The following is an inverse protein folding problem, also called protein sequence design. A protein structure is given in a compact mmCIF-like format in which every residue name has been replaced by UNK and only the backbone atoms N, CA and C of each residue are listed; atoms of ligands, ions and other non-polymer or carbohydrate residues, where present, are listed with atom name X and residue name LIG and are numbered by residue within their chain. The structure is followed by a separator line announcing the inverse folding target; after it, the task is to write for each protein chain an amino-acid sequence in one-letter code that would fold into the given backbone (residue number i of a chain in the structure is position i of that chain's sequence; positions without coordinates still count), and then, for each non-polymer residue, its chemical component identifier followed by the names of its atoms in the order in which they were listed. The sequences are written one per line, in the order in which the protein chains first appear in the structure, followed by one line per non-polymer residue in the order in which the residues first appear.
data_IF_406374097480
#
_entry.id   IF_406374097480
#
_cell.length_a   1.000
_cell.length_b   1.000
_cell.length_c   1.000
_cell.angle_alpha   90.00
_cell.angle_beta   90.00
_cell.angle_gamma   90.00
#
_symmetry.space_group_name_H-M   'P 1'
#
loop_
_entity.id
_entity.type
_entity.pdbx_description
1 polymer ?
#
# COMPACT_ATOMS: atom_id res chain seq x y z
N UNK A 1 -18.69 10.34 19.90
CA UNK A 1 -18.26 11.41 18.88
C UNK A 1 -19.27 11.89 17.89
N UNK A 2 -20.68 12.09 17.49
CA UNK A 2 -21.13 11.47 16.20
C UNK A 2 -20.55 12.78 15.51
N UNK A 3 -20.27 12.63 14.08
CA UNK A 3 -19.91 14.02 12.47
C UNK A 3 -20.91 13.85 11.80
N UNK A 4 -21.48 15.42 11.42
CA UNK A 4 -22.06 15.21 10.05
C UNK A 4 -21.23 14.78 8.96
N UNK A 5 -21.56 14.62 7.46
CA UNK A 5 -20.59 13.80 6.61
C UNK A 5 -19.44 14.33 6.27
N UNK A 6 -19.31 15.50 6.90
CA UNK A 6 -17.78 16.50 6.44
C UNK A 6 -17.54 17.06 7.54
N UNK A 7 -17.72 16.45 8.69
CA UNK A 7 -17.01 16.15 10.13
C UNK A 7 -17.24 17.33 10.85
N UNK A 8 -18.16 18.28 10.67
CA UNK A 8 -18.59 18.73 11.80
C UNK A 8 -19.05 18.04 12.84
N UNK A 9 -18.78 18.16 14.03
CA UNK A 9 -19.01 18.26 15.62
C UNK A 9 -20.89 18.49 15.41
N UNK A 10 -21.61 16.99 15.85
CA UNK A 10 -22.87 16.66 15.57
C UNK A 10 -23.90 16.55 17.04
N UNK A 11 -23.01 15.50 17.76
CA UNK A 11 -23.23 15.65 19.43
C UNK A 11 -21.82 15.15 20.15
N UNK A 12 -21.77 15.25 20.82
CA UNK A 12 -20.35 14.85 21.98
C UNK A 12 -19.61 16.05 22.61
N UNK A 13 -18.49 15.55 23.41
CA UNK A 13 -17.31 16.43 23.32
C UNK A 13 -16.23 15.31 23.87
N UNK A 14 -15.04 15.40 23.83
CA UNK A 14 -13.61 14.75 24.11
C UNK A 14 -12.85 15.56 24.32
N UNK A 15 -11.60 15.02 25.12
CA UNK A 15 -10.67 15.64 25.67
C UNK A 15 -9.22 14.64 24.89
N UNK A 16 -9.84 14.12 23.82
CA UNK A 16 -8.98 13.41 22.81
C UNK A 16 -9.03 14.43 21.88
N UNK A 17 -7.77 14.87 21.38
CA UNK A 17 -6.78 15.59 20.49
C UNK A 17 -7.58 15.04 19.04
N UNK A 18 -8.02 13.97 18.51
CA UNK A 18 -8.27 13.43 17.58
C UNK A 18 -10.04 13.23 17.10
N UNK A 19 -10.18 13.86 16.17
CA UNK A 19 -11.76 13.76 15.62
C UNK A 19 -12.04 13.46 14.53
N UNK A 20 -12.33 14.25 13.64
CA UNK A 20 -12.92 13.47 11.85
C UNK A 20 -11.79 12.57 11.70
N UNK A 21 -12.39 11.68 11.71
CA UNK A 21 -11.44 10.47 10.74
C UNK A 21 -10.27 9.88 11.25
N UNK A 22 -10.07 10.40 12.65
CA UNK A 22 -9.30 10.06 13.38
C UNK A 22 -7.88 11.24 13.63
N UNK A 23 -8.08 12.55 13.14
CA UNK A 23 -7.62 13.66 12.55
C UNK A 23 -7.37 14.27 13.67
N UNK A 24 -5.91 14.63 14.04
CA UNK A 24 -5.31 16.00 15.10
C UNK A 24 -6.43 17.23 14.83
N UNK A 25 -7.26 17.61 15.98
CA UNK A 25 -7.39 19.04 16.21
C UNK A 25 -6.58 19.77 16.10
N UNK A 26 -6.06 21.00 15.68
CA UNK A 26 -5.65 22.08 15.89
C UNK A 26 -7.04 22.86 16.97
N UNK A 27 -6.95 22.93 17.83
CA UNK A 27 -7.57 23.74 19.39
C UNK A 27 -7.58 25.26 19.15
N UNK A 28 -6.59 25.52 18.27
CA UNK A 28 -6.50 27.26 18.32
C UNK A 28 -7.19 27.70 16.93
N UNK A 29 -7.52 26.98 15.77
CA UNK A 29 -7.94 26.92 14.70
C UNK A 29 -9.79 26.44 14.61
N UNK A 30 -9.35 25.51 14.86
CA UNK A 30 -10.54 24.26 14.82
C UNK A 30 -10.61 23.68 13.65
N UNK A 31 -9.26 23.36 12.95
CA UNK A 31 -8.79 22.86 11.77
C UNK A 31 -8.60 21.30 12.12
N UNK A 32 -8.90 20.66 11.76
CA UNK A 32 -8.26 19.09 11.23
C UNK A 32 -7.19 19.33 10.08
N UNK A 33 -5.82 18.58 11.07
CA UNK A 33 -4.97 18.59 10.50
C UNK A 33 -4.89 16.95 9.76
N UNK A 34 -4.70 17.05 8.38
CA UNK A 34 -4.75 16.06 7.44
C UNK A 34 -3.25 15.57 7.17
N UNK A 35 -2.41 16.22 7.64
CA UNK A 35 -0.78 15.84 7.26
C UNK A 35 -0.57 16.57 6.07
N UNK A 36 -0.75 16.70 5.25
CA UNK A 36 -0.20 17.55 3.51
C UNK A 36 -1.09 18.76 3.72
N UNK A 37 -2.70 18.87 4.46
CA UNK A 37 -3.42 20.03 4.62
C UNK A 37 -3.94 20.11 5.89
N UNK A 38 -4.46 21.13 6.23
CA UNK A 38 -5.95 21.33 7.05
C UNK A 38 -6.75 21.56 6.62
N UNK A 39 -8.29 20.56 7.06
CA UNK A 39 -9.20 20.57 6.99
C UNK A 39 -10.39 21.67 7.25
N UNK A 40 -11.34 22.22 7.08
CA UNK A 40 -11.93 22.94 7.64
C UNK A 40 -13.95 22.24 7.83
N UNK A 41 -13.60 21.67 9.00
CA UNK A 41 -14.84 20.48 8.74
C UNK A 41 -16.59 21.52 9.03
N UNK A 42 -16.29 22.61 9.53
CA UNK A 42 -16.79 23.44 9.57
C UNK A 42 -17.64 24.67 7.84
N UNK A 43 -16.75 23.56 7.35
CA UNK A 43 -16.99 24.44 5.81
C UNK A 43 -16.84 23.37 4.53
N UNK A 44 -16.48 22.40 5.47
CA UNK A 44 -16.66 20.99 4.24
C UNK A 44 -15.54 21.04 3.43
N UNK A 45 -13.66 21.43 3.54
CA UNK A 45 -13.53 21.35 2.55
C UNK A 45 -12.06 21.56 2.97
N UNK A 46 -10.87 21.46 2.38
CA UNK A 46 -9.86 21.91 2.75
C UNK A 46 -9.39 23.45 2.41
N UNK A 47 -8.32 23.83 3.49
CA UNK A 47 -8.15 25.92 3.29
C UNK A 47 -7.46 25.69 2.53
N UNK A 48 -6.84 25.18 2.08
CA UNK A 48 -5.39 24.84 1.26
C UNK A 48 -6.20 24.34 -0.30
N UNK A 49 -5.43 24.90 -1.32
CA UNK A 49 -5.46 24.27 -2.73
C UNK A 49 -4.86 22.19 -2.53
N UNK A 50 -5.70 21.53 -3.23
CA UNK A 50 -4.86 20.34 -3.66
C UNK A 50 -3.65 20.65 -4.82
N UNK A 51 -2.41 20.05 -4.49
CA UNK A 51 -1.67 20.47 -4.83
C UNK A 51 -1.46 19.32 -6.66
N UNK A 52 -1.79 18.41 -6.39
CA UNK A 52 -2.30 17.77 -7.85
C UNK A 52 -3.16 18.23 -8.79
N UNK A 53 -3.46 19.70 -8.79
CA UNK A 53 -4.10 20.12 -9.76
C UNK A 53 -5.71 19.62 -10.12
N UNK A 54 -6.27 20.73 -10.90
CA UNK A 54 -7.88 19.52 -11.36
C UNK A 54 -7.70 18.74 -12.28
N UNK A 55 -8.62 17.96 -12.27
CA UNK A 55 -8.87 16.94 -12.86
C UNK A 55 -10.15 17.79 -14.14
N UNK A 56 -9.83 17.59 -14.93
CA UNK A 56 -10.50 18.75 -16.40
C UNK A 56 -11.64 17.79 -16.29
N UNK A 57 -11.20 15.94 -16.47
CA UNK A 57 -12.61 14.82 -16.96
C UNK A 57 -13.35 14.68 -15.54
N UNK A 58 -13.23 15.22 -14.15
CA UNK A 58 -13.91 15.01 -13.74
C UNK A 58 -14.24 16.36 -12.67
N UNK A 59 -16.03 16.76 -12.91
CA UNK A 59 -16.01 17.79 -12.52
C UNK A 59 -16.08 18.08 -11.07
N UNK A 60 -15.89 17.27 -10.64
CA UNK A 60 -16.25 17.23 -8.82
C UNK A 60 -13.95 17.44 -8.92
N UNK A 61 -13.69 17.44 -9.72
CA UNK A 61 -11.84 17.23 -9.10
C UNK A 61 -11.61 19.02 -9.88
N UNK A 62 -12.08 19.98 -10.30
CA UNK A 62 -12.12 20.63 -10.69
C UNK A 62 -11.61 21.63 -9.49
N UNK A 63 -12.52 21.32 -8.48
CA UNK A 63 -12.40 22.29 -7.13
C UNK A 63 -11.29 21.78 -6.34
N UNK A 64 -10.40 22.47 -6.05
CA UNK A 64 -8.93 22.13 -5.46
C UNK A 64 -9.27 21.85 -3.88
N UNK A 65 -10.15 22.32 -3.28
CA UNK A 65 -10.34 22.46 -1.46
C UNK A 65 -11.16 21.55 -1.11
N UNK A 66 -11.99 20.66 -2.44
CA UNK A 66 -13.01 19.60 -2.30
C UNK A 66 -11.85 18.52 -1.01
N UNK A 67 -13.06 17.83 -0.34
CA UNK A 67 -12.52 17.00 0.21
C UNK A 67 -13.38 15.75 0.10
N UNK A 68 -12.71 14.19 -0.11
CA UNK A 68 -12.96 13.07 -1.01
C UNK A 68 -14.15 13.27 -1.82
N UNK A 69 -14.26 14.16 -2.81
CA UNK A 69 -14.89 14.01 -3.71
C UNK A 69 -16.11 14.50 -3.69
N UNK A 70 -16.53 15.48 -2.82
CA UNK A 70 -17.74 15.66 -1.93
C UNK A 70 -18.32 14.42 -1.49
N UNK A 71 -17.90 13.11 -1.56
CA UNK A 71 -18.85 12.10 -1.14
C UNK A 71 -18.13 11.48 -0.24
N UNK A 72 -18.33 12.17 1.25
CA UNK A 72 -17.64 11.99 2.41
C UNK A 72 -18.22 10.68 2.93
N UNK A 73 -19.19 10.42 2.71
CA UNK A 73 -20.32 8.74 2.93
C UNK A 73 -19.45 7.58 2.46
N UNK A 74 -18.24 7.85 1.32
CA UNK A 74 -18.04 6.47 0.64
C UNK A 74 -16.79 6.99 0.61
N UNK A 75 -16.10 7.78 0.61
CA UNK A 75 -14.81 8.38 0.41
C UNK A 75 -14.10 9.01 1.96
N UNK A 76 -12.94 8.11 2.21
CA UNK A 76 -12.11 8.87 3.38
C UNK A 76 -10.85 9.74 2.40
N UNK A 77 -10.61 10.54 2.77
CA UNK A 77 -9.04 11.30 2.71
C UNK A 77 -8.06 11.05 4.05
N UNK A 78 -7.02 10.16 3.46
CA UNK A 78 -6.55 9.71 5.05
C UNK A 78 -5.39 10.55 5.15
N UNK A 79 -4.53 11.21 4.35
CA UNK A 79 -3.25 12.11 4.62
C UNK A 79 -3.49 13.42 3.66
N UNK A 80 -4.82 13.84 3.29
CA UNK A 80 -4.82 15.24 2.34
C UNK A 80 -4.07 14.93 1.17
N UNK A 81 -3.42 13.68 0.92
CA UNK A 81 -3.16 13.23 -0.10
C UNK A 81 -3.90 12.87 -1.24
N UNK A 82 -2.93 11.76 -1.84
CA UNK A 82 -4.21 10.98 -3.14
C UNK A 82 -3.41 10.10 -3.42
N UNK A 83 -2.87 9.34 -2.37
CA UNK A 83 -1.53 8.14 -3.26
C UNK A 83 -1.73 6.65 -2.00
N UNK A 84 -2.99 6.28 -1.50
CA UNK A 84 -3.24 5.24 -1.17
C UNK A 84 -3.65 4.26 -2.47
N UNK A 85 -3.78 4.57 -3.48
CA UNK A 85 -4.06 3.63 -4.50
C UNK A 85 -3.06 2.73 -4.49
N UNK A 86 -1.48 3.02 -4.57
CA UNK A 86 -0.36 2.42 -4.75
C UNK A 86 -0.20 1.26 -3.60
N UNK A 87 0.62 1.73 -2.59
CA UNK A 87 1.22 1.21 -1.38
C UNK A 87 -0.37 -0.05 -0.63
N UNK A 88 -1.87 0.86 -0.82
CA UNK A 88 -2.77 -0.22 0.10
C UNK A 88 -3.60 -1.02 -1.18
N UNK A 89 -4.07 -0.10 -2.63
CA UNK A 89 -5.27 -0.73 -2.94
C UNK A 89 -4.15 -1.70 -4.53
N UNK A 90 -3.16 -0.97 -5.17
CA UNK A 90 -2.75 -1.76 -6.08
C UNK A 90 -2.11 -3.30 -5.06
N UNK A 91 -1.42 -3.20 -4.12
CA UNK A 91 -0.87 -4.05 -3.25
C UNK A 91 -1.73 -4.88 -3.04
N UNK A 92 -2.77 -5.12 -2.68
CA UNK A 92 -3.47 -5.71 -2.19
C UNK A 92 -4.37 -6.71 -3.00
N UNK A 93 -4.09 -5.87 -4.19
CA UNK A 93 -4.49 -6.56 -5.67
C UNK A 93 -3.70 -7.19 -6.19
N UNK A 94 -2.30 -6.98 -6.14
CA UNK A 94 -1.33 -7.64 -6.94
C UNK A 94 -1.01 -9.06 -5.79
N UNK A 95 -1.48 -8.80 -4.43
CA UNK A 95 -1.33 -9.86 -3.52
C UNK A 95 -2.36 -11.00 -3.86
N UNK A 96 -3.21 -10.74 -4.04
CA UNK A 96 -4.73 -11.49 -4.31
C UNK A 96 -4.05 -11.90 -6.02
N UNK A 97 -4.24 -11.36 -6.82
CA UNK A 97 -3.43 -12.51 -7.97
C UNK A 97 -2.21 -13.12 -8.19
N UNK A 98 -1.16 -12.83 -6.82
CA UNK A 98 -0.31 -13.67 -6.58
C UNK A 98 -0.63 -15.25 -5.82
N UNK A 99 -1.66 -15.00 -5.44
CA UNK A 99 -2.21 -16.51 -4.53
C UNK A 99 -2.34 -16.17 -2.85
N UNK A 100 -2.28 -14.82 -2.90
CA UNK A 100 -2.44 -14.61 -1.01
C UNK A 100 -4.11 -15.15 -1.01
N UNK A 101 -4.85 -15.24 0.22
CA UNK A 101 -5.95 -14.68 0.69
C UNK A 101 -6.59 -13.70 0.79
N UNK A 102 -7.69 -13.14 0.53
CA UNK A 102 -8.20 -12.10 0.44
C UNK A 102 -7.70 -11.26 2.00
N UNK A 103 -7.46 -11.93 3.22
CA UNK A 103 -7.47 -11.67 4.21
C UNK A 103 -5.88 -11.40 4.66
N UNK A 104 -4.69 -11.91 3.72
CA UNK A 104 -3.72 -12.01 3.71
C UNK A 104 -2.95 -10.89 3.08
N UNK A 105 -3.66 -10.79 1.77
CA UNK A 105 -3.45 -9.54 1.09
C UNK A 105 -3.79 -8.54 1.55
N UNK A 106 -4.62 -8.52 2.19
CA UNK A 106 -5.38 -6.91 2.83
C UNK A 106 -4.32 -6.34 4.30
N UNK A 107 -3.80 -7.64 4.69
CA UNK A 107 -2.74 -7.43 6.13
C UNK A 107 -1.51 -6.74 5.33
N UNK A 108 -0.90 -7.43 4.48
CA UNK A 108 0.28 -7.51 3.70
C UNK A 108 0.18 -5.40 3.36
N UNK A 109 -0.95 -5.42 2.71
CA UNK A 109 -1.52 -4.08 1.98
C UNK A 109 -1.51 -3.17 3.01
N UNK A 110 -2.15 -3.03 4.04
CA UNK A 110 -2.09 -2.14 5.29
C UNK A 110 -0.88 -2.25 6.17
N UNK A 111 -0.06 -3.24 6.08
CA UNK A 111 1.18 -2.94 6.83
C UNK A 111 2.41 -1.73 5.83
N UNK A 112 2.44 -1.94 4.42
CA UNK A 112 2.46 -1.50 3.50
C UNK A 112 2.66 0.02 3.64
N UNK A 113 1.04 0.19 3.46
CA UNK A 113 0.69 1.74 3.51
C UNK A 113 1.18 2.23 4.87
N UNK A 114 0.96 1.38 6.04
CA UNK A 114 0.95 1.82 7.82
C UNK A 114 2.38 2.61 7.88
N UNK A 115 3.08 2.19 6.64
CA UNK A 115 4.70 2.88 7.10
C UNK A 115 4.24 4.61 7.02
N UNK A 116 3.43 4.92 6.28
CA UNK A 116 3.32 6.41 5.55
C UNK A 116 2.15 7.13 6.39
N UNK A 117 1.66 6.19 7.57
CA UNK A 117 0.59 6.74 8.41
C UNK A 117 0.81 7.66 9.56
N UNK A 118 0.28 8.84 9.29
CA UNK A 118 1.02 9.68 10.52
C UNK A 118 1.37 9.72 11.85
N UNK A 119 0.73 7.96 12.45
CA UNK A 119 1.08 8.23 13.75
C UNK A 119 2.17 6.77 13.81
N UNK A 120 2.51 6.56 12.63
CA UNK A 120 3.85 5.73 12.47
C UNK A 120 5.25 6.08 12.65
N UNK A 121 5.47 5.46 13.76
CA UNK A 121 7.02 6.09 14.02
C UNK A 121 8.03 5.67 12.82
N UNK A 122 7.45 4.58 11.65
CA UNK A 122 8.35 4.58 10.58
C UNK A 122 8.01 5.61 9.13
N UNK A 123 7.21 6.91 9.68
CA UNK A 123 6.78 7.99 9.12
C UNK A 123 7.91 9.19 8.69
N UNK A 124 8.25 9.28 7.45
CA UNK A 124 9.38 10.36 7.20
C UNK A 124 9.05 11.42 7.48
N UNK A 125 7.42 12.14 8.11
CA UNK A 125 7.16 13.43 8.45
C UNK A 125 6.88 13.29 10.01
N UNK A 126 7.20 12.23 10.71
CA UNK A 126 6.71 12.07 12.11
C UNK A 126 8.31 12.67 12.78
N UNK A 127 8.25 13.59 12.81
CA UNK A 127 10.11 14.07 13.28
C UNK A 127 10.26 15.11 12.68
N UNK A 128 10.20 16.87 12.97
CA UNK A 128 10.96 17.84 13.03
C UNK A 128 12.30 17.61 13.90
N UNK A 129 12.96 16.86 13.61
CA UNK A 129 14.19 16.56 14.07
C UNK A 129 15.21 15.39 13.50
N UNK A 130 16.45 14.81 13.99
CA UNK A 130 17.46 13.94 13.40
C UNK A 130 16.36 12.73 13.43
N UNK A 131 15.53 12.04 14.23
CA UNK A 131 14.65 11.10 14.41
C UNK A 131 13.88 10.19 13.22
N UNK A 132 13.63 11.58 12.31
CA UNK A 132 12.94 11.13 10.79
C UNK A 132 13.75 10.50 9.89
N UNK A 133 15.21 11.00 10.14
CA UNK A 133 16.48 10.06 9.30
C UNK A 133 16.38 9.26 8.84
N UNK A 134 16.10 8.44 9.84
CA UNK A 134 16.64 7.05 10.18
C UNK A 134 15.55 6.19 9.57
N UNK A 135 13.77 6.84 9.85
CA UNK A 135 13.17 5.89 9.15
C UNK A 135 12.97 6.46 7.65
N UNK A 136 13.34 7.51 7.32
CA UNK A 136 13.30 8.41 5.82
C UNK A 136 14.32 7.11 4.80
N UNK A 137 16.14 6.84 5.73
CA UNK A 137 16.77 5.62 5.27
C UNK A 137 16.27 4.67 5.37
N UNK A 138 15.73 3.76 6.06
CA UNK A 138 15.41 2.63 5.89
C UNK A 138 13.71 2.03 5.37
N UNK A 139 13.54 3.33 5.39
CA UNK A 139 12.05 2.82 4.68
C UNK A 139 11.55 3.17 3.60
N UNK A 140 11.95 4.48 3.19
CA UNK A 140 11.53 5.55 2.10
C UNK A 140 12.96 5.27 1.06
N UNK A 141 13.92 6.07 1.11
CA UNK A 141 15.16 6.42 0.46
C UNK A 141 16.09 5.05 0.72
N UNK A 142 15.69 3.58 0.69
CA UNK A 142 16.81 2.74 0.69
C UNK A 142 17.81 1.87 -0.04
N UNK A 143 18.60 1.51 0.11
CA UNK A 143 19.58 1.43 -0.57
C UNK A 143 19.60 0.10 -0.91
N UNK A 144 19.99 -0.96 -2.31
CA UNK A 144 19.74 -1.75 -2.61
C UNK A 144 20.05 -2.91 -1.02
N UNK A 145 20.97 -2.49 -0.18
CA UNK A 145 22.24 -3.75 0.92
C UNK A 145 20.88 -3.22 1.77
N UNK A 146 20.37 -2.44 2.40
CA UNK A 146 19.29 -2.03 3.09
C UNK A 146 17.95 -3.19 2.89
N UNK A 147 17.35 -3.17 1.43
CA UNK A 147 16.40 -3.80 0.66
C UNK A 147 16.44 -5.28 0.74
N UNK A 148 17.66 -5.80 0.31
CA UNK A 148 18.34 -7.30 0.60
C UNK A 148 18.16 -7.94 2.31
N UNK A 149 18.46 -6.94 3.33
CA UNK A 149 18.35 -7.28 4.56
C UNK A 149 16.28 -7.19 5.16
N UNK A 150 16.17 -6.57 4.46
CA UNK A 150 14.95 -6.43 4.66
C UNK A 150 13.72 -7.92 4.09
N UNK A 151 14.38 -7.96 2.69
CA UNK A 151 13.82 -9.53 2.19
C UNK A 151 14.40 -10.88 3.06
N UNK A 152 15.64 -10.92 3.70
CA UNK A 152 16.18 -11.79 4.48
C UNK A 152 15.57 -11.78 5.58
N UNK A 153 14.38 -10.83 6.07
CA UNK A 153 13.88 -10.29 7.54
C UNK A 153 12.49 -11.16 6.96
N UNK A 154 11.95 -11.36 5.97
CA UNK A 154 10.64 -11.83 5.46
C UNK A 154 10.60 -13.49 5.51
N UNK A 155 11.42 -14.12 5.17
CA UNK A 155 12.05 -15.64 5.92
C UNK A 155 12.20 -15.92 7.55
N UNK A 156 12.66 -15.04 8.08
CA UNK A 156 13.01 -15.35 9.50
C UNK A 156 11.46 -14.64 9.99
N UNK A 157 11.02 -14.00 9.87
CA UNK A 157 9.36 -13.84 10.54
C UNK A 157 8.32 -14.23 10.08
N UNK A 158 8.60 -15.30 8.95
CA UNK A 158 7.27 -16.15 8.35
C UNK A 158 7.52 -17.32 9.26
N UNK A 159 8.93 -17.84 9.51
CA UNK A 159 8.70 -18.98 10.80
C UNK A 159 8.22 -19.19 11.96
N UNK A 160 8.07 -17.76 12.42
CA UNK A 160 7.29 -16.86 13.77
C UNK A 160 6.46 -16.47 13.52
N UNK A 161 5.22 -16.35 12.09
CA UNK A 161 4.00 -16.19 11.87
C UNK A 161 3.57 -14.96 11.92
N UNK A 162 5.12 -14.31 11.00
CA UNK A 162 4.58 -12.60 10.80
C UNK A 162 5.28 -12.55 9.46
N UNK A 163 5.04 -13.65 8.53
CA UNK A 163 5.70 -13.62 7.08
C UNK A 163 4.92 -12.17 6.41
N UNK A 164 3.77 -11.93 6.65
CA UNK A 164 3.35 -10.99 6.06
C UNK A 164 3.37 -9.55 5.90
N UNK A 165 3.73 -9.55 7.59
CA UNK A 165 4.13 -7.89 8.28
C UNK A 165 5.29 -7.33 7.58
N UNK A 166 6.43 -8.18 7.51
CA UNK A 166 8.21 -8.30 7.18
C UNK A 166 7.44 -8.35 5.65
N UNK A 167 6.52 -8.29 4.92
CA UNK A 167 6.38 -8.42 3.60
C UNK A 167 5.89 -7.57 3.16
N UNK A 168 4.78 -6.74 3.63
CA UNK A 168 4.14 -5.35 3.47
C UNK A 168 5.37 -4.39 4.01
N UNK A 169 6.22 -4.30 5.25
CA UNK A 169 7.44 -3.57 5.30
C UNK A 169 8.62 -3.69 4.31
N UNK A 170 9.09 -4.69 3.64
CA UNK A 170 9.85 -4.36 2.45
C UNK A 170 9.32 -4.17 1.10
N UNK A 171 7.56 -4.62 0.91
CA UNK A 171 6.90 -3.41 -0.10
C UNK A 171 7.14 -2.66 -0.14
N UNK A 172 6.69 -1.66 0.94
CA UNK A 172 6.84 -0.25 1.21
C UNK A 172 8.46 0.17 0.45
N UNK A 173 9.23 -0.72 0.94
CA UNK A 173 10.90 0.06 0.99
C UNK A 173 11.12 -0.05 -0.21
N UNK A 174 10.37 -1.50 -1.30
CA UNK A 174 11.01 -1.42 -2.83
C UNK A 174 10.34 -0.46 -3.71
N UNK A 175 8.32 -0.52 -3.48
CA UNK A 175 8.31 0.64 -4.45
C UNK A 175 8.97 1.30 -4.11
N UNK A 176 9.09 2.38 -2.96
CA UNK A 176 9.75 3.60 -2.93
C UNK A 176 10.64 3.90 -3.54
N UNK A 177 11.90 3.01 -3.58
CA UNK A 177 12.98 3.04 -4.09
C UNK A 177 12.82 3.33 -5.59
N UNK A 178 11.47 2.89 -6.18
CA UNK A 178 11.23 3.78 -7.83
C UNK A 178 10.62 4.70 -7.93
N UNK A 179 9.57 4.87 -7.22
CA UNK A 179 8.60 6.57 -6.99
C UNK A 179 10.57 7.22 -6.88
N UNK A 180 11.29 7.53 -6.13
CA UNK A 180 12.09 7.83 -5.53
C UNK A 180 13.47 8.17 -6.10
N UNK A 181 13.57 7.38 -7.07
CA UNK A 181 14.93 7.23 -7.89
C UNK A 181 15.20 8.06 -8.61
N UNK A 182 16.43 9.25 -8.69
CA UNK A 182 16.92 10.37 -9.05
C UNK A 182 16.89 11.67 -8.03
N UNK A 183 15.92 10.91 -7.12
CA UNK A 183 15.98 12.00 -5.74
C UNK A 183 16.32 12.10 -4.47
N UNK A 184 17.24 12.57 -4.18
CA UNK A 184 18.09 12.32 -2.69
C UNK A 184 17.16 12.43 -1.29
N UNK A 185 17.52 11.59 -0.38
CA UNK A 185 16.53 11.77 0.72
C UNK A 185 16.55 12.72 1.62
N UNK A 186 17.47 14.09 0.96
CA UNK A 186 17.08 15.61 2.01
C UNK A 186 16.24 16.63 0.97
N UNK A 187 16.28 16.42 -0.15
CA UNK A 187 15.58 17.56 -1.05
C UNK A 187 14.36 16.92 -1.95
N UNK A 188 13.97 15.18 -2.00
CA UNK A 188 13.29 14.75 -2.57
C UNK A 188 11.82 15.34 -2.63
N UNK A 189 11.06 15.33 -1.85
CA UNK A 189 10.07 15.99 -1.60
C UNK A 189 9.60 17.78 -1.24
N UNK A 190 10.72 18.08 -1.14
CA UNK A 190 10.56 20.04 -1.02
C UNK A 190 10.61 20.56 -2.55
N UNK A 191 11.33 20.19 -3.60
CA UNK A 191 11.38 20.41 -4.91
C UNK A 191 10.45 20.53 -5.75
N UNK A 192 9.97 18.83 -5.73
CA UNK A 192 9.17 18.58 -6.43
C UNK A 192 7.95 17.59 -5.86
N UNK A 193 6.99 17.76 -4.59
CA UNK A 193 6.31 17.64 -4.19
C UNK A 193 6.26 16.20 -3.67
N UNK A 194 4.67 15.64 -4.42
CA UNK A 194 4.41 14.33 -4.56
C UNK A 194 4.18 13.65 -6.07
N UNK A 195 5.08 14.78 -7.36
CA UNK A 195 5.18 14.18 -8.44
C UNK A 195 6.13 13.26 -8.88
N UNK A 196 6.85 12.65 -7.85
CA UNK A 196 7.25 11.42 -7.96
C UNK A 196 6.38 9.87 -7.64
N UNK A 197 5.87 10.54 -7.00
CA UNK A 197 4.48 9.12 -6.67
C UNK A 197 3.66 9.01 -7.34
N UNK A 198 3.18 9.96 -8.46
CA UNK A 198 1.96 9.52 -9.18
C UNK A 198 2.49 8.70 -10.35
N UNK A 199 1.79 8.15 -10.68
CA UNK A 199 1.74 6.37 -11.27
C UNK A 199 1.93 7.11 -12.70
N UNK A 200 1.53 8.02 -13.21
CA UNK A 200 0.84 8.55 -14.42
C UNK A 200 1.88 9.21 -15.08
N UNK A 201 2.68 9.80 -14.28
CA UNK A 201 3.92 11.00 -14.71
C UNK A 201 5.16 9.89 -15.07
N UNK A 202 5.28 8.66 -14.59
CA UNK A 202 6.26 7.62 -15.43
C UNK A 202 5.52 6.24 -15.07
N UNK A 203 4.58 5.86 -16.04
CA UNK A 203 3.80 4.92 -16.05
C UNK A 203 4.95 3.72 -16.36
N UNK A 204 5.61 4.08 -17.13
CA UNK A 204 6.48 2.97 -17.46
C UNK A 204 7.33 2.29 -15.91
N UNK A 205 8.22 3.31 -15.34
CA UNK A 205 8.41 2.86 -13.99
C UNK A 205 7.38 2.29 -13.40
N UNK A 206 6.47 2.71 -13.15
CA UNK A 206 5.69 2.56 -12.42
C UNK A 206 4.91 0.64 -12.69
N UNK A 207 4.86 0.46 -14.04
CA UNK A 207 5.38 -0.97 -14.52
C UNK A 207 6.00 -1.52 -13.99
N UNK A 208 7.23 -1.17 -14.22
CA UNK A 208 8.49 -2.17 -13.43
C UNK A 208 8.09 -2.28 -11.88
N UNK A 209 8.02 -1.43 -11.50
CA UNK A 209 7.78 -1.58 -9.83
C UNK A 209 6.87 -2.24 -9.58
N UNK A 210 5.03 -2.11 -10.16
CA UNK A 210 4.39 -3.46 -10.03
C UNK A 210 4.76 -4.83 -10.41
N UNK A 211 5.59 -5.07 -11.32
CA UNK A 211 6.48 -6.41 -11.62
C UNK A 211 6.66 -7.02 -10.38
N UNK A 212 7.51 -6.04 -10.05
CA UNK A 212 8.82 -6.39 -9.04
C UNK A 212 8.14 -6.16 -7.70
N UNK A 213 7.12 -5.86 -7.24
CA UNK A 213 5.95 -6.21 -5.92
C UNK A 213 5.58 -7.24 -6.70
N UNK A 214 4.57 -8.05 -7.43
CA UNK A 214 4.01 -9.18 -8.02
C UNK A 214 5.16 -10.32 -7.84
N UNK A 215 6.95 -10.32 -8.39
CA UNK A 215 7.81 -11.01 -8.15
C UNK A 215 7.78 -10.97 -6.87
N UNK A 216 7.86 -10.56 -5.66
CA UNK A 216 7.93 -10.64 -4.49
C UNK A 216 7.02 -11.31 -3.43
N UNK A 217 5.89 -10.80 -4.15
CA UNK A 217 4.96 -11.65 -3.42
C UNK A 217 5.08 -13.15 -4.17
N UNK A 218 5.10 -13.58 -5.44
CA UNK A 218 5.27 -14.76 -5.75
C UNK A 218 6.46 -15.66 -5.17
N UNK A 219 8.14 -14.81 -4.73
CA UNK A 219 8.80 -15.68 -4.00
C UNK A 219 9.06 -15.72 -2.39
N UNK A 220 8.18 -14.56 -1.89
CA UNK A 220 8.06 -15.03 -0.57
C UNK A 220 7.22 -16.02 -0.37
N UNK A 221 6.83 -16.74 -1.13
CA UNK A 221 5.86 -18.09 -0.47
C UNK A 221 5.27 -18.56 0.44
N UNK A 222 4.15 -17.49 0.90
CA UNK A 222 3.63 -16.94 1.88
C UNK A 222 1.85 -17.13 1.43
N UNK A 223 1.94 -17.48 -0.22
CA UNK A 223 0.23 -17.53 -0.25
C UNK A 223 0.01 -18.63 0.19
N UNK A 224 -1.71 -18.81 0.57
CA UNK A 224 -2.03 -19.73 1.26
C UNK A 224 -3.56 -20.43 0.54
N UNK A 225 -3.71 -19.12 -0.78
CA UNK A 225 -4.86 -19.81 -1.23
C UNK A 225 -4.74 -20.55 -2.97
N UNK A 226 -5.38 -20.42 -3.19
CA UNK A 226 -5.99 -20.73 -4.85
C UNK A 226 -4.58 -20.11 -5.90
N UNK A 227 -4.51 -20.96 -6.85
CA UNK A 227 -3.76 -20.97 -7.76
C UNK A 227 -3.25 -19.35 -7.92
N UNK A 228 -1.99 -19.26 -8.78
CA UNK A 228 -1.47 -17.44 -9.08
C UNK A 228 -2.04 -17.69 -10.12
N UNK A 229 -2.55 -15.86 -10.86
CA UNK A 229 -2.73 -15.61 -11.70
C UNK A 229 -1.50 -15.16 -12.40
N UNK A 230 -0.94 -15.64 -13.91
CA UNK A 230 0.36 -15.33 -14.61
C UNK A 230 0.08 -13.93 -15.02
N UNK A 231 1.40 -13.70 -14.11
CA UNK A 231 1.73 -11.37 -14.49
C UNK A 231 1.30 -11.26 -15.51
N UNK A 232 1.86 -11.55 -16.88
CA UNK A 232 0.94 -11.40 -18.51
C UNK A 232 -0.11 -10.48 -18.65
N UNK A 233 -1.08 -11.57 -17.70
CA UNK A 233 -2.70 -11.78 -17.60
C UNK A 233 -3.22 -10.55 -17.31
N UNK A 234 -2.69 -10.42 -15.85
CA UNK A 234 -3.09 -8.94 -15.52
C UNK A 234 -2.19 -7.69 -15.92
N UNK A 235 -1.35 -7.76 -16.54
CA UNK A 235 -0.28 -6.66 -16.85
C UNK A 235 -1.45 -5.53 -17.71
N UNK A 236 -1.90 -5.79 -18.54
CA UNK A 236 -2.97 -4.67 -19.10
C UNK A 236 -3.98 -4.05 -18.04
N UNK A 237 -4.32 -4.34 -17.31
CA UNK A 237 -4.89 -3.96 -15.97
C UNK A 237 -3.89 -2.95 -15.14
N UNK A 238 -2.83 -3.49 -15.04
CA UNK A 238 -1.85 -2.59 -14.30
C UNK A 238 -1.31 -1.66 -15.35
N UNK A 239 -0.98 -2.03 -16.51
CA UNK A 239 -1.14 -0.39 -17.04
C UNK A 239 -1.85 0.35 -17.24
N UNK A 240 -3.45 0.17 -17.43
CA UNK A 240 -3.94 1.06 -17.46
C UNK A 240 -4.98 1.80 -16.29
N UNK A 241 -4.39 0.91 -14.73
CA UNK A 241 -3.71 1.45 -13.75
C UNK A 241 -2.66 2.81 -13.23
N UNK A 242 -2.01 2.13 -13.95
CA UNK A 242 -0.52 3.23 -13.79
C UNK A 242 -0.73 4.60 -14.89
N UNK A 243 -1.35 4.50 -16.09
CA UNK A 243 -2.11 5.40 -16.72
C UNK A 243 -2.80 6.30 -16.33
N UNK A 244 -3.91 5.84 -15.65
CA UNK A 244 -5.37 6.38 -15.28
C UNK A 244 -4.53 7.89 -14.29
N UNK A 245 -5.31 8.68 -14.83
CA UNK A 245 -5.52 10.11 -13.89
C UNK A 245 -6.40 10.36 -12.49
N UNK A 246 -7.16 9.82 -12.27
CA UNK A 246 -8.51 9.35 -11.80
C UNK A 246 -8.75 8.35 -10.82
N UNK A 247 -8.93 8.60 -9.57
CA UNK A 247 -8.72 7.17 -8.60
C UNK A 247 -10.12 6.79 -8.96
N UNK A 248 -11.35 6.78 -9.85
CA UNK A 248 -12.07 6.00 -10.30
C UNK A 248 -11.85 4.92 -11.11
N UNK A 249 -10.94 5.81 -12.12
CA UNK A 249 -10.66 5.20 -13.07
C UNK A 249 -9.90 3.93 -12.61
N UNK A 250 -8.75 4.55 -12.08
CA UNK A 250 -7.53 3.61 -11.20
C UNK A 250 -8.43 2.42 -10.47
N UNK A 251 -9.31 2.66 -9.68
CA UNK A 251 -10.22 1.56 -8.85
C UNK A 251 -11.24 0.52 -9.69
N UNK A 252 -11.46 1.27 -11.07
CA UNK A 252 -12.21 0.41 -12.35
C UNK A 252 -11.29 -0.78 -12.37
N UNK A 253 -10.07 0.04 -12.94
CA UNK A 253 -9.38 -1.39 -13.41
C UNK A 253 -8.55 -2.40 -12.74
N UNK A 254 -8.44 -2.00 -11.00
CA UNK A 254 -8.41 -2.79 -10.09
C UNK A 254 -9.46 -3.92 -9.56
N UNK A 255 -10.84 -3.16 -10.09
CA UNK A 255 -11.38 -4.35 -9.47
C UNK A 255 -11.71 -4.99 -11.15
N UNK A 256 -11.48 -4.76 -12.57
CA UNK A 256 -11.51 -5.78 -13.37
C UNK A 256 -10.19 -6.82 -13.45
N UNK A 257 -9.05 -5.95 -12.56
CA UNK A 257 -8.03 -7.48 -12.55
C UNK A 257 -8.48 -8.52 -11.18
N UNK A 258 -9.07 -7.85 -10.06
CA UNK A 258 -9.60 -8.72 -9.56
C UNK A 258 -10.96 -9.44 -9.59
N UNK A 259 -11.82 -9.23 -10.10
CA UNK A 259 -12.62 -10.03 -11.05
C UNK A 259 -11.66 -11.30 -11.92
N UNK A 260 -11.01 -10.71 -12.50
CA UNK A 260 -10.11 -11.39 -13.80
C UNK A 260 -9.39 -12.83 -12.90
N UNK A 261 -8.84 -12.86 -11.91
CA UNK A 261 -8.00 -13.50 -10.86
C UNK A 261 -8.98 -14.19 -9.85
N UNK A 262 -10.00 -13.71 -9.80
CA UNK A 262 -11.21 -14.39 -9.30
C UNK A 262 -11.55 -15.66 -10.66
N UNK A 263 -11.53 -15.18 -11.27
CA UNK A 263 -12.45 -16.17 -12.44
C UNK A 263 -11.49 -16.92 -12.88
N UNK A 264 -9.80 -16.65 -13.13
CA UNK A 264 -9.12 -17.58 -13.25
C UNK A 264 -8.51 -18.42 -12.24
N UNK A 265 -8.98 -18.17 -11.16
CA UNK A 265 -9.12 -19.32 -9.79
C UNK A 265 -9.91 -20.30 -9.68
N UNK A 266 -11.02 -20.10 -10.41
CA UNK A 266 -11.94 -21.24 -10.50
C UNK A 266 -12.37 -21.60 -11.32
N UNK A 267 -11.14 -21.32 -12.89
CA UNK A 267 -11.16 -22.25 -13.60
C UNK A 267 -9.94 -23.20 -13.54
N UNK A 268 -8.90 -22.59 -12.41
CA UNK A 268 -7.30 -23.44 -12.59
C UNK A 268 -7.42 -23.98 -11.09
N UNK A 269 -8.40 -24.49 -10.45
CA UNK A 269 -8.06 -25.16 -8.98
C UNK A 269 -6.53 -25.55 -9.27
N UNK A 270 -6.44 -25.27 -7.67
CA UNK A 270 -5.07 -26.19 -7.44
C UNK A 270 -5.21 -27.86 -7.16
N UNK A 271 -5.00 -28.18 -8.48
CA UNK A 271 -4.66 -29.93 -7.93
C UNK A 271 -4.16 -30.14 -6.53
N UNK A 272 -4.77 -30.24 -5.65
CA UNK A 272 -4.06 -31.00 -4.46
C UNK A 272 -2.93 -32.13 -4.86
N UNK A 273 -1.80 -31.55 -5.00
CA UNK A 273 -1.08 -32.55 -4.93
C UNK A 273 -1.36 -33.49 -3.63
N UNK A 274 -1.87 -34.63 -3.46
CA UNK A 274 -1.84 -35.51 -3.11
C UNK A 274 -0.44 -36.11 -2.67
N UNK A 275 0.22 -35.96 -1.59
CA UNK A 275 1.39 -36.52 -1.09
C UNK A 275 1.45 -38.29 -1.70
N UNK A 276 2.23 -38.34 -2.48
CA UNK A 276 2.03 -39.66 -3.36
C UNK A 276 2.66 -40.31 -1.85
N UNK A 277 1.39 -41.44 -1.19
CA UNK A 277 1.50 -42.11 0.05
C UNK A 277 3.07 -42.58 -0.36
N UNK A 278 3.84 -42.75 1.02
CA UNK A 278 5.08 -43.36 0.60
C UNK A 278 5.08 -44.58 0.21
N UNK A 279 5.69 -45.13 -0.59
CA UNK A 279 5.79 -46.61 -1.26
C UNK A 279 5.46 -47.48 0.22
N UNK A 280 4.69 -48.62 0.10
CA UNK A 280 3.95 -49.32 1.29
C UNK A 280 5.24 -50.39 0.61
N UNK A 281 6.47 -50.40 0.91
CA UNK A 281 7.50 -51.65 0.46
C UNK A 281 9.24 -51.07 0.68
N UNK A 282 9.39 -50.42 1.44
CA UNK A 282 10.90 -50.21 1.28
C UNK A 282 11.31 -50.61 2.26
N UNK A 283 12.37 -51.88 2.89
CA UNK A 283 13.08 -52.39 3.84
C UNK A 283 14.11 -51.54 4.48
N UNK A 284 13.48 -51.20 6.03
CA UNK A 284 14.47 -50.19 6.55
C UNK A 284 16.00 -51.04 6.57
N UNK A 285 16.52 -50.46 6.25
CA UNK A 285 18.36 -50.42 6.13
C UNK A 285 18.73 -49.59 7.14
N UNK A 286 18.89 -50.59 8.04
CA UNK A 286 20.17 -49.89 9.06
C UNK A 286 21.16 -49.78 9.05
N UNK A 287 22.24 -48.34 8.04
CA UNK A 287 22.85 -47.90 8.45
C UNK A 287 23.77 -48.23 9.83
N UNK A 288 24.03 -48.77 10.21
CA UNK A 288 25.83 -48.52 11.19
C UNK A 288 26.58 -47.95 10.82
N UNK A 289 27.18 -47.08 11.57
CA UNK A 289 28.07 -46.27 11.80
C UNK A 289 29.33 -47.17 11.40
N UNK A 290 30.49 -46.96 10.52
CA UNK A 290 31.33 -47.47 10.78
C UNK A 290 32.66 -46.35 10.48
N UNK A 291 33.23 -45.89 11.35
CA UNK A 291 34.58 -45.54 11.31
C UNK A 291 35.18 -45.41 9.78
N UNK A 292 35.73 -44.32 9.06
CA UNK A 292 37.47 -44.16 8.76
C UNK A 292 37.13 -42.58 8.87
#
# INVERSE_FOLDING_TARGET
MDYTPFGQVFTGSTNDPYFFTGKERDQESGLDYFGARYYASSMGRFISSDAAGPDPKNPQALNLYRYALNNPLRYVDPDGRYEIDVHLALTAALAYAAGYSQKQATLISEVDQGVDSPNSALNPLDGYGFAGSGARKDFHFTTAARRADMWGAVNAWASVGYGEQALGLYLHADQDSYSHSGYGAFFGHLFFGHHPDKTYNDPDKADVMAGSTYSALRQAGLATAAGSVPYMEILPFIQAFNRAHSAKDKMEQLNLMLKYAENYRQQHPIEQQRNPSPPSGAGVCKAEFKEC
#
